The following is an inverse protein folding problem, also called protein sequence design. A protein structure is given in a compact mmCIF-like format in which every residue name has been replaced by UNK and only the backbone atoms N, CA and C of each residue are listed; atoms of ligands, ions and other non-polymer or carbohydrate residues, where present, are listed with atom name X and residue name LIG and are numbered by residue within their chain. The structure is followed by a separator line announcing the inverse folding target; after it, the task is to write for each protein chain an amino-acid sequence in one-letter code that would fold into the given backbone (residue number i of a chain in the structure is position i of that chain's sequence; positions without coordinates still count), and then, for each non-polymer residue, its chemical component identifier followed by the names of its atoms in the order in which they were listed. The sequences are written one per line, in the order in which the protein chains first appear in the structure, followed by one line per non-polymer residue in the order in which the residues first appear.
data_IF_452554977676
#
_entry.id   IF_452554977676
#
_cell.length_a   1.000
_cell.length_b   1.000
_cell.length_c   1.000
_cell.angle_alpha   90.00
_cell.angle_beta   90.00
_cell.angle_gamma   90.00
#
_symmetry.space_group_name_H-M   'P 1'
#
loop_
_entity.id
_entity.type
_entity.pdbx_description
1 polymer ?
#
# COMPACT_ATOMS: atom_id res chain seq x y z
N UNK A 1 -21.49 -25.41 8.66
CA UNK A 1 -21.49 -23.42 8.16
C UNK A 1 -20.93 -22.42 9.50
N UNK A 2 -21.62 -22.80 10.51
CA UNK A 2 -21.28 -21.89 11.83
C UNK A 2 -19.77 -21.85 12.16
N UNK A 3 -19.46 -23.24 12.23
CA UNK A 3 -17.93 -23.14 12.63
C UNK A 3 -16.61 -22.23 11.76
N UNK A 4 -16.80 -22.06 10.89
CA UNK A 4 -16.18 -21.65 9.45
C UNK A 4 -16.70 -20.00 9.47
N UNK A 5 -18.06 -20.06 9.28
CA UNK A 5 -18.45 -18.58 9.14
C UNK A 5 -18.53 -17.87 10.52
N UNK A 6 -18.71 -18.22 11.65
CA UNK A 6 -18.68 -17.62 12.58
C UNK A 6 -17.30 -16.66 13.33
N UNK A 7 -16.09 -17.16 13.16
CA UNK A 7 -15.10 -16.18 13.22
C UNK A 7 -14.79 -15.45 12.07
N UNK A 8 -15.12 -15.46 11.06
CA UNK A 8 -15.01 -14.02 9.97
C UNK A 8 -15.74 -13.53 9.87
N UNK A 9 -17.38 -13.61 10.57
CA UNK A 9 -18.39 -12.55 10.52
C UNK A 9 -18.02 -12.15 12.40
N UNK A 10 -17.89 -12.88 13.32
CA UNK A 10 -17.20 -12.27 14.15
C UNK A 10 -15.82 -11.12 14.00
N UNK A 11 -14.54 -11.23 13.20
CA UNK A 11 -13.80 -10.36 12.84
C UNK A 11 -14.13 -8.97 11.97
N UNK A 12 -14.96 -9.28 11.04
CA UNK A 12 -15.89 -8.22 10.67
C UNK A 12 -16.73 -7.44 11.25
N UNK A 13 -17.80 -8.08 12.48
CA UNK A 13 -18.29 -7.16 13.40
C UNK A 13 -17.56 -6.36 14.10
N UNK A 14 -16.39 -7.17 14.69
CA UNK A 14 -15.23 -6.56 15.63
C UNK A 14 -14.72 -5.20 15.15
N UNK A 15 -14.21 -5.57 13.80
CA UNK A 15 -13.38 -4.54 13.09
C UNK A 15 -14.30 -3.06 12.50
N UNK A 16 -15.36 -3.59 12.16
CA UNK A 16 -16.29 -2.89 12.09
C UNK A 16 -16.84 -1.58 13.31
N UNK A 17 -17.15 -2.66 14.44
CA UNK A 17 -17.22 -1.66 16.26
C UNK A 17 -16.39 -0.99 16.13
N UNK A 18 -14.96 -1.48 16.16
CA UNK A 18 -13.53 -0.76 16.83
C UNK A 18 -13.43 0.46 16.01
N UNK A 19 -13.74 0.01 14.47
CA UNK A 19 -13.69 1.35 13.27
C UNK A 19 -15.22 2.48 12.91
N UNK A 20 -15.85 1.95 13.98
CA UNK A 20 -16.99 3.01 14.85
C UNK A 20 -16.70 3.82 15.81
N UNK A 21 -16.04 3.18 16.62
CA UNK A 21 -15.62 3.52 17.98
C UNK A 21 -14.43 4.67 18.04
N UNK A 22 -13.80 4.41 16.72
CA UNK A 22 -12.26 5.01 17.06
C UNK A 22 -12.79 6.39 16.18
N UNK A 23 -12.98 5.98 14.78
CA UNK A 23 -13.22 7.62 13.43
C UNK A 23 -14.87 7.81 13.63
N UNK A 24 -15.77 7.45 14.06
CA UNK A 24 -17.18 7.69 14.14
C UNK A 24 -17.42 7.11 13.16
N UNK A 25 -17.15 6.25 11.92
CA UNK A 25 -17.94 5.45 10.89
C UNK A 25 -17.00 3.92 10.31
N UNK A 26 -18.37 3.08 10.67
CA UNK A 26 -17.70 1.38 10.64
C UNK A 26 -17.03 1.12 10.08
N UNK A 27 -17.35 2.00 8.47
CA UNK A 27 -16.53 1.60 6.74
C UNK A 27 -15.99 3.26 6.64
N UNK A 28 -15.21 4.17 6.98
CA UNK A 28 -14.59 4.99 6.93
C UNK A 28 -13.19 4.98 5.57
N UNK A 29 -13.18 3.49 5.29
CA UNK A 29 -12.12 3.97 4.08
C UNK A 29 -12.48 3.48 3.06
N UNK A 30 -14.10 3.38 2.85
CA UNK A 30 -14.73 3.84 1.58
C UNK A 30 -15.37 5.32 1.47
N UNK A 31 -15.78 5.73 2.52
CA UNK A 31 -16.66 7.01 2.57
C UNK A 31 -15.26 8.44 2.85
N UNK A 32 -14.39 8.03 3.12
CA UNK A 32 -13.40 9.44 3.72
C UNK A 32 -12.49 9.88 2.55
N UNK A 33 -13.02 11.44 2.62
CA UNK A 33 -11.90 12.36 1.96
C UNK A 33 -10.46 11.49 2.12
N UNK A 34 -10.15 10.80 2.73
CA UNK A 34 -8.31 9.95 2.87
C UNK A 34 -8.49 8.90 2.09
N UNK A 35 -9.92 7.79 1.87
CA UNK A 35 -9.87 7.17 1.44
C UNK A 35 -9.35 6.84 -0.09
N UNK A 36 -8.89 5.71 -0.39
CA UNK A 36 -8.21 5.02 -2.09
C UNK A 36 -8.83 5.88 -2.85
N UNK A 37 -10.87 5.76 -2.88
CA UNK A 37 -11.13 6.05 -4.43
C UNK A 37 -11.29 7.43 -4.42
N UNK A 38 -11.22 8.20 -3.29
CA UNK A 38 -10.80 9.92 -3.66
C UNK A 38 -9.69 9.98 -4.16
N UNK A 39 -8.63 9.20 -3.84
CA UNK A 39 -6.98 9.65 -3.84
C UNK A 39 -6.86 9.45 -5.25
N UNK A 40 -7.59 8.34 -5.75
CA UNK A 40 -7.84 7.61 -7.41
C UNK A 40 -8.77 8.55 -8.46
N UNK A 41 -9.78 9.47 -7.68
CA UNK A 41 -10.64 10.41 -8.46
C UNK A 41 -9.74 11.42 -8.59
N UNK A 42 -8.46 11.85 -7.56
CA UNK A 42 -7.85 13.60 -7.58
C UNK A 42 -6.70 12.90 -8.26
N UNK A 43 -6.09 11.81 -8.49
CA UNK A 43 -4.68 11.82 -9.21
C UNK A 43 -4.97 11.44 -10.62
N UNK A 44 -6.38 11.45 -11.32
CA UNK A 44 -6.43 11.82 -12.70
C UNK A 44 -5.82 9.87 -13.14
N UNK A 45 -5.90 9.63 -12.44
CA UNK A 45 -5.56 8.03 -12.59
C UNK A 45 -5.66 7.25 -13.50
N UNK A 46 -4.81 6.31 -14.12
CA UNK A 46 -5.45 5.97 -15.14
C UNK A 46 -5.56 4.99 -15.54
N UNK A 47 -6.97 4.62 -16.85
CA UNK A 47 -8.29 3.87 -16.66
C UNK A 47 -7.63 2.68 -16.14
N UNK A 48 -8.98 2.06 -15.38
CA UNK A 48 -8.66 0.97 -14.90
C UNK A 48 -8.58 -0.37 -15.53
N UNK A 49 -8.28 -1.56 -15.88
CA UNK A 49 -7.59 -2.29 -16.73
C UNK A 49 -7.46 -3.55 -15.75
N UNK A 50 -8.40 -4.84 -15.85
CA UNK A 50 -8.00 -5.60 -15.81
C UNK A 50 -6.47 -6.89 -16.22
N UNK A 51 -6.00 -6.22 -17.23
CA UNK A 51 -4.28 -6.32 -17.57
C UNK A 51 -3.44 -6.26 -16.15
N UNK A 52 -3.66 -5.21 -15.56
CA UNK A 52 -2.54 -4.62 -14.70
C UNK A 52 -2.43 -5.67 -13.83
N UNK A 53 -3.38 -6.12 -12.51
CA UNK A 53 -3.15 -6.95 -11.96
C UNK A 53 -2.81 -8.18 -12.27
N UNK A 54 -3.34 -8.63 -13.97
CA UNK A 54 -2.75 -10.07 -14.16
C UNK A 54 -1.45 -10.21 -14.30
N UNK A 55 -0.99 -9.19 -14.82
CA UNK A 55 0.41 -9.35 -15.15
C UNK A 55 1.52 -8.81 -14.29
N UNK A 56 1.20 -8.23 -12.92
CA UNK A 56 1.27 -8.65 -11.46
C UNK A 56 1.47 -9.54 -11.25
N UNK A 57 0.41 -10.38 -11.03
CA UNK A 57 0.41 -11.48 -10.85
C UNK A 57 1.59 -12.56 -11.35
N UNK A 58 1.67 -12.62 -12.58
CA UNK A 58 2.30 -13.33 -13.98
C UNK A 58 4.19 -13.04 -13.05
N UNK A 59 4.12 -11.35 -12.89
CA UNK A 59 5.63 -11.30 -12.51
C UNK A 59 5.89 -11.54 -11.17
N UNK A 60 5.14 -11.83 -10.37
CA UNK A 60 5.32 -12.69 -8.82
C UNK A 60 5.27 -13.89 -9.20
N UNK A 61 4.69 -14.32 -9.69
CA UNK A 61 4.01 -15.52 -9.69
C UNK A 61 3.71 -16.84 -10.90
N UNK A 62 4.89 -16.43 -12.06
CA UNK A 62 4.81 -16.79 -13.38
C UNK A 62 4.30 -18.00 -13.52
N UNK A 63 4.82 -19.00 -12.38
CA UNK A 63 4.57 -20.50 -12.58
C UNK A 63 3.36 -21.00 -11.76
N UNK A 64 2.42 -20.19 -11.17
CA UNK A 64 1.26 -20.34 -10.83
C UNK A 64 0.13 -20.75 -11.54
N UNK A 65 -0.18 -20.81 -12.59
CA UNK A 65 -1.49 -21.43 -13.56
C UNK A 65 -0.44 -22.78 -13.97
N UNK A 66 0.53 -23.21 -14.57
CA UNK A 66 1.00 -24.23 -14.56
C UNK A 66 1.17 -25.16 -13.47
N UNK A 67 1.42 -24.56 -12.20
CA UNK A 67 1.32 -25.63 -10.90
C UNK A 67 0.02 -26.26 -10.68
N UNK A 68 -0.68 -25.18 -10.54
CA UNK A 68 -2.17 -25.45 -10.19
C UNK A 68 -2.35 -26.68 -11.26
N UNK A 69 -2.20 -26.31 -12.45
CA UNK A 69 -3.15 -27.17 -13.75
C UNK A 69 -2.44 -28.93 -13.08
N UNK A 70 -0.93 -28.97 -12.97
CA UNK A 70 -0.54 -30.07 -12.44
C UNK A 70 -0.87 -30.43 -11.29
N UNK A 71 -1.18 -29.70 -10.45
CA UNK A 71 -1.85 -30.18 -9.14
C UNK A 71 -3.19 -30.63 -9.53
N UNK A 72 -3.84 -29.98 -9.90
CA UNK A 72 -5.26 -30.43 -10.31
C UNK A 72 -5.39 -31.65 -10.98
N UNK A 73 -4.33 -31.93 -12.19
CA UNK A 73 -4.18 -32.81 -13.16
C UNK A 73 -3.83 -34.30 -12.39
N UNK A 74 -3.11 -34.52 -11.41
CA UNK A 74 -2.74 -34.86 -9.90
C UNK A 74 -3.44 -35.72 -9.35
N UNK A 75 -4.50 -34.68 -8.82
CA UNK A 75 -5.59 -34.63 -7.97
C UNK A 75 -6.63 -35.61 -8.40
N UNK A 76 -7.15 -35.85 -9.75
CA UNK A 76 -8.14 -36.26 -10.80
C UNK A 76 -7.95 -37.06 -11.47
N UNK A 77 -6.02 -37.30 -11.70
CA UNK A 77 -5.77 -38.72 -11.81
C UNK A 77 -6.29 -39.87 -10.82
N UNK A 78 -6.08 -39.69 -9.74
CA UNK A 78 -6.31 -40.54 -8.98
C UNK A 78 -7.94 -41.64 -8.98
N UNK A 79 -7.42 -43.03 -9.07
CA UNK A 79 -8.68 -43.44 -9.89
C UNK A 79 -9.71 -43.91 -8.50
N UNK A 80 -9.26 -43.93 -6.64
CA UNK A 80 -10.39 -44.18 -6.01
C UNK A 80 -11.31 -43.25 -6.08
N UNK A 81 -12.58 -43.09 -5.61
CA UNK A 81 -13.24 -41.86 -5.53
C UNK A 81 -12.80 -41.28 -3.85
N UNK A 82 -12.75 -41.80 -3.06
CA UNK A 82 -12.65 -41.41 -1.90
C UNK A 82 -11.10 -40.61 -2.02
N UNK A 83 -9.82 -40.70 -2.70
CA UNK A 83 -8.68 -40.26 -2.84
C UNK A 83 -8.81 -38.89 -3.57
N UNK A 84 -9.34 -39.24 -4.56
CA UNK A 84 -9.52 -38.14 -5.69
C UNK A 84 -10.46 -37.18 -4.52
N UNK A 85 -11.68 -37.29 -3.67
CA UNK A 85 -12.16 -36.20 -3.34
C UNK A 85 -11.80 -35.69 -2.11
N UNK A 86 -10.53 -36.35 -1.41
CA UNK A 86 -9.70 -35.92 -0.44
C UNK A 86 -8.64 -34.97 -0.69
N UNK A 87 -8.06 -35.33 -2.41
CA UNK A 87 -6.86 -34.88 -3.23
C UNK A 87 -7.39 -33.44 -3.58
N UNK A 88 -8.74 -33.58 -3.95
CA UNK A 88 -9.26 -32.30 -4.43
C UNK A 88 -9.61 -30.96 -4.04
N UNK A 89 -9.98 -31.58 -2.25
CA UNK A 89 -10.56 -30.69 -0.92
C UNK A 89 -8.95 -30.14 -0.99
N UNK A 90 -7.76 -30.66 -0.46
CA UNK A 90 -6.96 -30.14 -0.32
C UNK A 90 -5.71 -29.18 -1.20
N UNK A 91 -6.04 -29.29 -2.38
CA UNK A 91 -6.18 -28.10 -3.56
C UNK A 91 -6.86 -27.24 -3.30
N UNK A 92 -8.05 -27.66 -3.36
CA UNK A 92 -9.52 -26.75 -3.04
C UNK A 92 -9.15 -25.47 -2.07
N UNK A 93 -8.76 -25.86 -0.62
CA UNK A 93 -8.59 -25.09 0.42
C UNK A 93 -7.39 -23.76 0.37
N UNK A 94 -6.37 -24.37 -0.26
CA UNK A 94 -5.52 -23.05 -0.47
C UNK A 94 -6.05 -22.09 -1.34
N UNK A 95 -6.23 -22.73 -2.48
CA UNK A 95 -6.88 -22.08 -3.68
C UNK A 95 -8.00 -21.33 -3.30
N UNK A 96 -9.05 -21.58 -2.92
CA UNK A 96 -10.00 -20.79 -1.92
C UNK A 96 -9.51 -20.13 -1.38
N UNK A 97 -8.35 -20.08 -0.27
CA UNK A 97 -8.14 -19.18 0.87
C UNK A 97 -7.71 -17.97 0.18
N UNK A 98 -6.47 -18.51 -0.37
CA UNK A 98 -5.84 -17.63 -1.01
C UNK A 98 -6.62 -16.68 -2.53
N UNK A 99 -6.98 -17.38 -2.92
CA UNK A 99 -7.87 -17.18 -4.27
C UNK A 99 -8.72 -16.00 -4.01
N UNK A 100 -9.65 -16.15 -2.73
CA UNK A 100 -10.68 -15.25 -2.26
C UNK A 100 -9.57 -13.64 -2.02
N UNK A 101 -8.64 -13.90 -1.59
CA UNK A 101 -7.96 -12.64 -1.08
C UNK A 101 -7.69 -11.71 -2.62
N UNK A 102 -7.28 -12.71 -3.35
CA UNK A 102 -6.64 -12.20 -4.57
C UNK A 102 -8.07 -11.45 -5.45
N UNK A 103 -8.68 -12.04 -5.59
CA UNK A 103 -10.43 -12.08 -6.40
C UNK A 103 -10.61 -11.03 -5.46
N UNK A 104 -10.77 -11.04 -4.18
CA UNK A 104 -11.39 -9.15 -3.15
C UNK A 104 -10.74 -8.25 -4.20
N UNK A 105 -9.12 -8.47 -4.09
CA UNK A 105 -7.81 -7.20 -4.29
C UNK A 105 -8.42 -6.94 -5.85
N UNK A 106 -8.77 -7.89 -6.48
CA UNK A 106 -8.80 -7.37 -8.09
C UNK A 106 -10.36 -6.63 -8.21
N UNK A 107 -11.29 -7.31 -7.13
CA UNK A 107 -12.82 -6.68 -7.22
C UNK A 107 -13.09 -5.26 -6.91
N UNK A 108 -11.94 -5.06 -5.54
CA UNK A 108 -11.70 -3.79 -4.98
C UNK A 108 -11.21 -2.59 -6.02
N UNK A 109 -9.38 -3.23 -6.80
CA UNK A 109 -9.22 -2.54 -7.24
C UNK A 109 -9.93 -1.92 -8.92
N UNK A 110 -11.00 -3.10 -9.82
CA UNK A 110 -11.59 -3.00 -10.68
C UNK A 110 -12.82 -1.89 -10.46
N UNK A 111 -13.31 -1.41 -8.98
CA UNK A 111 -14.42 -1.24 -8.53
C UNK A 111 -14.00 0.23 -7.97
N UNK A 112 -12.40 0.74 -8.45
CA UNK A 112 -11.63 2.26 -8.17
C UNK A 112 -11.15 2.68 -6.68
N UNK A 113 -11.53 1.70 -5.57
CA UNK A 113 -11.39 1.50 -4.58
C UNK A 113 -10.02 1.27 -4.03
N UNK A 114 -9.28 0.70 -4.94
CA UNK A 114 -7.58 0.23 -4.59
C UNK A 114 -6.89 0.71 -5.58
N UNK A 115 -5.34 1.22 -5.25
CA UNK A 115 -4.48 1.74 -5.99
C UNK A 115 -3.73 -0.03 -7.23
N UNK A 116 -3.43 0.61 -7.87
CA UNK A 116 -2.50 -0.62 -8.68
C UNK A 116 -1.02 -1.03 -8.06
N UNK A 117 -0.87 -1.42 -7.01
CA UNK A 117 0.34 -1.32 -6.57
C UNK A 117 0.53 -3.17 -6.46
N UNK A 118 1.66 -3.40 -6.71
CA UNK A 118 2.39 -4.75 -7.15
C UNK A 118 2.24 -5.89 -5.81
N UNK A 119 2.39 -4.87 -4.70
CA UNK A 119 2.46 -5.81 -3.51
C UNK A 119 0.89 -6.53 -2.57
N UNK A 120 -0.18 -5.54 -3.71
CA UNK A 120 -1.15 -6.39 -3.45
C UNK A 120 -1.27 -7.99 -4.19
N UNK A 121 -1.04 -8.05 -4.87
CA UNK A 121 -0.07 -9.34 -5.20
C UNK A 121 0.44 -10.41 -4.84
N UNK A 122 0.91 -10.06 -3.60
CA UNK A 122 1.85 -11.20 -2.96
C UNK A 122 1.58 -12.22 -2.55
N UNK A 123 0.04 -12.17 -2.21
CA UNK A 123 -0.80 -13.53 -1.85
C UNK A 123 -0.68 -14.63 -2.75
N UNK A 124 -0.01 -14.50 -4.00
CA UNK A 124 0.24 -15.41 -5.16
C UNK A 124 1.15 -16.35 -4.69
N UNK A 125 2.43 -15.47 -3.88
CA UNK A 125 3.63 -16.28 -3.45
C UNK A 125 3.38 -17.44 -2.38
N UNK A 126 2.89 -17.39 -1.48
CA UNK A 126 2.20 -18.40 -0.32
C UNK A 126 1.45 -19.55 -1.14
N UNK A 127 0.21 -19.15 -2.05
CA UNK A 127 -0.36 -19.84 -2.72
C UNK A 127 0.54 -21.15 -3.55
N UNK A 128 1.40 -20.54 -4.53
CA UNK A 128 2.05 -21.26 -5.19
C UNK A 128 3.64 -22.23 -4.49
N UNK A 129 3.66 -21.64 -2.99
CA UNK A 129 4.65 -22.49 -2.34
C UNK A 129 3.40 -23.80 -1.42
N UNK A 130 2.80 -23.62 -0.89
CA UNK A 130 1.79 -24.96 -1.19
C UNK A 130 1.02 -25.63 -1.57
N UNK A 131 0.93 -25.03 -3.17
CA UNK A 131 0.52 -25.78 -4.43
C UNK A 131 1.82 -26.96 -4.80
N UNK A 132 2.87 -26.14 -4.67
CA UNK A 132 3.90 -27.20 -4.82
C UNK A 132 4.15 -28.09 -3.81
N UNK A 133 4.42 -27.92 -2.73
CA UNK A 133 3.77 -28.78 -1.33
C UNK A 133 2.54 -29.74 -1.79
N UNK A 134 1.90 -29.60 -2.28
CA UNK A 134 0.95 -30.64 -2.67
C UNK A 134 1.26 -31.55 -4.23
N UNK A 135 2.00 -30.87 -4.80
CA UNK A 135 2.21 -31.55 -6.39
C UNK A 135 3.94 -32.51 -5.89
N UNK A 136 4.36 -32.03 -4.48
CA UNK A 136 5.45 -33.09 -4.05
C UNK A 136 5.26 -33.61 -3.10
N UNK A 137 3.95 -33.94 -2.39
CA UNK A 137 3.78 -34.50 -1.32
C UNK A 137 3.22 -36.24 -2.06
N UNK A 138 3.64 -36.64 -1.35
CA UNK A 138 3.90 -38.17 -1.04
C UNK A 138 2.75 -38.68 -0.47
N UNK A 139 2.34 -39.53 -1.64
CA UNK A 139 0.81 -40.67 -1.36
C UNK A 139 1.36 -41.43 -0.25
N UNK A 140 1.04 -42.19 0.66
CA UNK A 140 0.85 -43.07 1.44
C UNK A 140 1.35 -44.13 0.79
N UNK A 141 0.45 -44.57 -0.24
CA UNK A 141 1.20 -45.76 -1.57
C UNK A 141 2.40 -45.61 -1.91
N UNK A 142 3.27 -44.68 -1.78
CA UNK A 142 3.99 -44.76 -2.58
C UNK A 142 5.46 -45.18 -1.67
N UNK A 143 5.19 -44.86 -0.11
CA UNK A 143 6.35 -45.28 0.58
C UNK A 143 7.67 -46.46 0.72
N UNK A 144 6.98 -47.36 -0.59
CA UNK A 144 8.26 -48.63 -0.16
C UNK A 144 9.23 -49.01 -0.83
N UNK A 145 9.64 -47.81 -2.12
CA UNK A 145 10.69 -47.53 -3.38
C UNK A 145 12.14 -46.65 -2.71
N UNK A 146 12.50 -47.93 -3.07
CA UNK A 146 14.59 -47.45 -2.92
C UNK A 146 14.64 -46.29 -3.81
N UNK A 147 13.74 -45.31 -4.78
CA UNK A 147 14.59 -44.44 -5.28
C UNK A 147 14.15 -43.03 -4.64
N UNK A 148 14.36 -42.84 -3.20
CA UNK A 148 13.73 -42.13 -2.31
C UNK A 148 14.53 -40.57 -3.07
N UNK A 149 16.18 -40.91 -2.88
CA UNK A 149 16.42 -39.46 -3.26
C UNK A 149 16.95 -39.01 -4.69
N UNK A 150 17.30 -39.88 -5.77
CA UNK A 150 16.83 -39.05 -6.90
C UNK A 150 15.30 -38.39 -6.92
N UNK A 151 14.15 -38.50 -6.79
CA UNK A 151 13.06 -38.11 -6.49
C UNK A 151 12.98 -36.99 -5.38
N UNK A 152 13.92 -36.85 -4.39
CA UNK A 152 13.79 -35.74 -3.53
C UNK A 152 14.61 -34.31 -4.07
N UNK A 153 15.70 -35.29 -5.04
CA UNK A 153 16.58 -33.92 -5.64
C UNK A 153 15.87 -33.23 -6.72
N UNK A 154 14.68 -34.33 -7.38
CA UNK A 154 13.89 -33.91 -8.25
C UNK A 154 13.38 -32.89 -7.92
N UNK A 155 12.49 -33.12 -6.90
CA UNK A 155 11.72 -32.47 -6.50
C UNK A 155 12.32 -31.28 -6.10
N UNK A 156 13.28 -31.18 -5.39
CA UNK A 156 14.10 -29.77 -5.08
C UNK A 156 14.42 -28.95 -6.13
N UNK A 157 14.82 -29.61 -7.07
CA UNK A 157 15.01 -29.07 -8.51
C UNK A 157 14.03 -28.02 -9.00
N UNK A 158 12.92 -28.58 -8.94
CA UNK A 158 11.17 -28.14 -9.30
C UNK A 158 11.12 -26.96 -7.97
N UNK A 159 11.25 -27.08 -7.20
CA UNK A 159 10.99 -25.94 -6.44
C UNK A 159 12.12 -25.00 -6.52
N UNK A 160 13.12 -25.26 -6.54
CA UNK A 160 14.37 -24.10 -6.97
C UNK A 160 14.03 -23.12 -8.45
N UNK A 161 13.66 -24.02 -9.52
CA UNK A 161 13.48 -23.57 -11.01
C UNK A 161 12.25 -22.94 -10.80
N UNK A 162 11.26 -23.48 -9.90
CA UNK A 162 10.31 -22.42 -9.84
C UNK A 162 10.33 -21.07 -9.00
N UNK A 163 11.06 -20.90 -7.73
CA UNK A 163 11.01 -19.72 -6.86
C UNK A 163 11.99 -19.00 -7.16
N UNK A 164 12.86 -19.76 -8.01
CA UNK A 164 14.07 -19.09 -8.85
C UNK A 164 13.26 -18.08 -9.81
N UNK A 165 12.43 -18.90 -10.66
CA UNK A 165 11.78 -18.10 -11.63
C UNK A 165 11.24 -16.84 -10.99
N UNK A 166 10.02 -17.01 -9.81
CA UNK A 166 9.61 -15.77 -9.22
C UNK A 166 10.36 -14.60 -9.12
N UNK A 167 11.70 -14.94 -8.04
CA UNK A 167 12.63 -14.03 -8.07
C UNK A 167 13.05 -13.74 -8.72
N UNK A 168 13.59 -14.40 -10.04
CA UNK A 168 14.19 -13.28 -11.63
C UNK A 168 12.68 -12.28 -11.80
N UNK A 169 11.31 -12.68 -11.94
CA UNK A 169 10.87 -12.08 -12.96
C UNK A 169 10.31 -10.68 -11.91
N UNK A 170 9.91 -11.02 -10.61
CA UNK A 170 9.62 -10.05 -9.60
C UNK A 170 10.85 -9.30 -9.57
N UNK A 171 11.87 -9.29 -9.52
CA UNK A 171 13.44 -8.46 -9.04
C UNK A 171 13.48 -7.38 -10.86
N UNK A 172 12.87 -8.29 -12.15
CA UNK A 172 12.87 -7.65 -13.50
C UNK A 172 11.92 -6.68 -13.33
N UNK A 173 10.69 -6.78 -12.78
CA UNK A 173 9.51 -6.01 -12.77
C UNK A 173 10.06 -4.67 -11.85
N UNK A 174 10.63 -4.94 -10.68
CA UNK A 174 11.45 -3.95 -9.67
C UNK A 174 12.14 -3.09 -10.67
N UNK A 175 12.82 -3.27 -11.65
CA UNK A 175 13.69 -2.73 -12.30
C UNK A 175 13.40 -2.40 -13.65
N UNK A 176 12.52 -2.60 -14.54
CA UNK A 176 12.12 -2.34 -15.65
C UNK A 176 10.59 -1.77 -15.66
N UNK A 177 9.62 -2.42 -14.80
CA UNK A 177 8.48 -2.41 -15.02
C UNK A 177 7.99 -0.83 -14.32
N UNK A 178 7.78 0.47 -14.56
CA UNK A 178 7.64 1.56 -13.52
C UNK A 178 5.68 1.41 -13.59
N UNK A 179 5.01 1.15 -14.03
CA UNK A 179 3.63 1.07 -13.88
C UNK A 179 3.45 -0.15 -13.33
N UNK A 180 3.80 -1.37 -13.69
CA UNK A 180 3.62 -2.79 -13.26
C UNK A 180 3.70 -2.54 -12.03
N UNK A 181 5.59 -2.47 -11.48
CA UNK A 181 5.72 -2.09 -10.19
C UNK A 181 6.32 -0.80 -9.72
N UNK A 182 5.39 0.13 -9.79
CA UNK A 182 5.41 1.38 -9.74
C UNK A 182 6.24 1.82 -8.04
N UNK A 183 5.70 1.25 -7.02
CA UNK A 183 6.63 1.51 -5.80
C UNK A 183 7.57 0.84 -5.43
N UNK A 184 7.99 -0.48 -6.12
CA UNK A 184 9.35 -1.21 -5.92
C UNK A 184 10.47 -0.57 -7.12
N UNK A 185 9.86 0.08 -8.29
CA UNK A 185 10.63 0.90 -9.48
C UNK A 185 11.36 1.99 -9.19
N UNK A 186 10.49 2.83 -8.21
CA UNK A 186 11.16 3.97 -8.10
C UNK A 186 12.02 3.57 -6.76
N UNK A 187 11.93 2.29 -6.09
CA UNK A 187 13.19 2.09 -4.98
C UNK A 187 14.08 1.45 -5.31
N UNK A 188 14.03 0.28 -6.27
CA UNK A 188 15.02 -0.06 -6.70
C UNK A 188 16.08 0.02 -7.64
N UNK A 189 15.31 0.58 -8.64
CA UNK A 189 15.95 0.77 -9.86
C UNK A 189 16.88 1.88 -9.84
N UNK A 190 16.79 3.17 -9.43
CA UNK A 190 17.63 3.65 -8.78
C UNK A 190 19.15 3.17 -8.40
N UNK A 191 19.06 2.17 -7.39
CA UNK A 191 20.32 1.61 -6.68
C UNK A 191 20.79 0.61 -7.23
N UNK A 192 20.73 0.47 -8.66
CA UNK A 192 21.43 -0.16 -9.13
C UNK A 192 21.60 0.51 -10.56
N UNK A 193 21.14 1.32 -10.92
CA UNK A 193 21.61 2.33 -12.20
C UNK A 193 20.26 2.46 -13.44
N UNK A 194 19.70 1.35 -12.91
CA UNK A 194 18.25 1.36 -14.17
C UNK A 194 17.08 2.58 -14.43
N UNK A 195 17.73 3.75 -13.53
CA UNK A 195 16.77 4.63 -13.39
C UNK A 195 17.59 5.90 -12.77
N UNK A 196 17.60 7.18 -13.23
CA UNK A 196 17.96 8.32 -12.90
C UNK A 196 17.68 8.38 -11.18
N UNK A 197 18.28 9.90 -10.54
CA UNK A 197 17.70 10.10 -9.15
C UNK A 197 16.46 10.41 -9.13
N UNK A 198 15.96 11.26 -9.93
CA UNK A 198 15.24 12.07 -10.28
C UNK A 198 13.79 11.62 -10.04
N UNK A 199 13.92 10.14 -10.60
CA UNK A 199 12.53 9.45 -10.17
C UNK A 199 13.01 8.45 -9.13
N UNK A 200 13.81 8.70 -7.95
CA UNK A 200 13.76 7.41 -7.30
C UNK A 200 12.92 8.07 -5.61
N UNK A 201 12.66 6.90 -5.23
CA UNK A 201 11.19 7.37 -3.93
C UNK A 201 12.58 8.42 -2.93
N UNK A 202 14.12 8.39 -2.92
CA UNK A 202 14.59 9.19 -2.09
C UNK A 202 14.51 10.35 -2.60
N UNK A 203 14.31 11.10 -4.11
CA UNK A 203 14.05 12.16 -4.57
C UNK A 203 12.44 12.81 -4.39
N UNK A 204 11.73 11.95 -4.27
CA UNK A 204 10.29 12.30 -4.47
C UNK A 204 9.69 12.87 -2.85
N UNK A 205 10.71 12.60 -2.01
CA UNK A 205 10.39 13.44 -0.88
C UNK A 205 11.66 14.07 -0.40
N UNK A 206 12.35 15.30 -1.42
CA UNK A 206 13.80 15.76 -1.20
C UNK A 206 13.16 17.07 -0.10
N UNK A 207 12.06 17.64 -0.74
CA UNK A 207 11.67 18.77 -0.23
C UNK A 207 10.78 18.94 1.10
N UNK A 208 9.75 17.29 1.38
CA UNK A 208 9.52 17.11 2.77
C UNK A 208 10.75 17.33 3.18
N UNK A 209 11.62 16.57 3.25
CA UNK A 209 13.06 16.64 4.17
C UNK A 209 13.54 17.93 4.08
N UNK A 210 13.77 18.78 3.14
CA UNK A 210 13.75 19.97 3.29
C UNK A 210 12.73 20.99 4.22
N UNK A 211 11.59 20.96 3.87
CA UNK A 211 10.34 21.57 5.15
C UNK A 211 10.57 21.11 6.24
N UNK A 212 10.79 19.76 6.29
CA UNK A 212 11.30 19.12 7.72
C UNK A 212 12.07 19.80 8.68
N UNK A 213 13.44 20.30 8.26
CA UNK A 213 14.46 20.66 8.42
C UNK A 213 14.31 22.22 8.68
N UNK A 214 13.74 22.69 7.41
CA UNK A 214 13.15 24.26 8.08
C UNK A 214 12.61 24.28 9.26
N UNK A 215 11.43 23.66 9.50
CA UNK A 215 10.66 23.62 10.71
C UNK A 215 11.40 23.22 12.22
N UNK A 216 12.15 21.90 11.92
CA UNK A 216 13.02 21.56 13.14
C UNK A 216 14.29 22.87 13.60
N UNK A 217 14.53 23.69 12.48
CA UNK A 217 15.58 24.79 12.69
C UNK A 217 15.00 26.01 13.43
N UNK A 218 13.28 26.16 13.61
CA UNK A 218 12.55 27.16 14.28
C UNK A 218 12.27 26.90 15.55
N UNK A 219 12.49 26.37 16.55
CA UNK A 219 12.86 25.89 17.92
C UNK A 219 11.14 25.91 18.09
N UNK A 220 10.53 25.25 17.73
CA UNK A 220 8.68 26.00 17.56
C UNK A 220 8.41 24.91 18.96
N UNK A 221 7.32 25.59 19.79
CA UNK A 221 6.61 24.70 20.88
C UNK A 221 6.07 23.29 20.39
N UNK A 222 5.63 22.52 21.01
CA UNK A 222 5.00 21.15 20.58
C UNK A 222 3.28 21.34 19.84
N UNK A 223 2.83 20.96 19.20
CA UNK A 223 1.64 20.90 18.61
C UNK A 223 1.10 22.34 17.99
N UNK A 224 2.41 23.03 17.75
CA UNK A 224 1.94 24.58 17.25
C UNK A 224 2.81 24.68 15.59
N UNK A 225 2.86 23.89 14.80
CA UNK A 225 2.82 23.18 13.32
C UNK A 225 1.93 22.71 13.04
N UNK A 226 0.94 23.60 12.48
CA UNK A 226 -0.78 22.60 11.79
C UNK A 226 -0.29 22.27 10.26
N UNK A 227 -0.72 20.82 9.88
CA UNK A 227 -0.34 20.35 8.82
C UNK A 227 -1.43 19.07 8.74
N UNK A 228 -2.00 18.99 7.33
CA UNK A 228 -2.92 17.84 7.35
C UNK A 228 -1.92 17.06 6.78
N UNK A 229 -2.29 15.48 7.76
CA UNK A 229 -1.34 14.21 7.48
C UNK A 229 -1.27 13.38 6.23
N UNK A 230 -2.53 13.91 5.53
CA UNK A 230 -2.88 13.10 4.19
C UNK A 230 -1.63 13.91 3.15
N UNK A 231 -1.59 15.21 3.07
CA UNK A 231 -0.27 15.84 2.26
C UNK A 231 0.96 15.53 2.69
N UNK A 232 0.96 15.79 3.93
CA UNK A 232 2.59 16.24 4.78
C UNK A 232 3.02 15.32 6.01
N UNK A 233 1.82 13.76 5.51
CA UNK A 233 3.08 12.46 6.54
C UNK A 233 4.37 12.76 5.83
N UNK A 234 4.76 12.81 4.73
CA UNK A 234 6.21 12.52 4.51
C UNK A 234 7.19 13.89 4.90
N UNK A 235 6.43 15.49 5.54
CA UNK A 235 7.06 15.92 6.47
C UNK A 235 7.37 15.71 7.60
N UNK A 236 6.32 15.43 8.16
CA UNK A 236 5.86 14.74 9.53
C UNK A 236 7.17 13.78 9.76
N UNK A 237 7.12 12.82 8.64
CA UNK A 237 7.90 11.42 8.97
C UNK A 237 9.23 11.61 8.89
N UNK A 238 10.17 12.35 8.14
CA UNK A 238 10.95 13.36 8.09
C UNK A 238 12.06 14.39 9.46
N UNK A 239 10.63 15.04 9.92
CA UNK A 239 11.43 15.81 11.06
C UNK A 239 12.46 14.99 12.25
N UNK A 240 12.82 15.49 12.80
CA UNK A 240 13.48 15.12 14.47
C UNK A 240 12.93 15.47 15.33
N UNK A 241 11.68 16.27 15.59
CA UNK A 241 10.67 16.73 16.05
C UNK A 241 9.28 16.53 16.31
N UNK A 242 9.02 15.57 15.96
CA UNK A 242 7.32 15.28 15.17
C UNK A 242 6.34 15.76 16.23
N UNK A 243 6.61 15.66 17.63
CA UNK A 243 5.89 16.44 18.40
C UNK A 243 5.51 17.72 18.72
N UNK A 244 6.33 18.45 17.51
CA UNK A 244 5.75 20.15 17.18
C UNK A 244 4.49 20.03 16.42
N UNK A 245 4.34 19.09 15.49
CA UNK A 245 3.00 18.79 14.31
C UNK A 245 1.92 19.03 15.50
N UNK A 246 0.78 19.72 14.80
CA UNK A 246 -0.34 18.80 15.22
C UNK A 246 -1.21 18.79 13.74
N UNK A 247 -1.40 17.13 13.91
CA UNK A 247 -2.08 16.42 12.59
C UNK A 247 -3.60 16.04 12.37
N UNK A 248 -3.91 16.14 11.43
CA UNK A 248 -5.80 15.38 11.05
C UNK A 248 -6.08 14.74 12.15
N UNK A 249 -5.17 13.82 12.77
CA UNK A 249 -5.18 13.05 13.57
C UNK A 249 -5.67 13.35 14.82
N UNK A 250 -4.88 14.30 15.38
CA UNK A 250 -4.76 14.67 16.71
C UNK A 250 -5.71 15.36 17.13
N UNK A 251 -6.18 15.39 18.64
CA UNK A 251 -7.22 15.91 19.08
C UNK A 251 -7.10 17.80 19.14
N UNK A 252 -8.58 18.44 18.83
CA UNK A 252 -8.41 20.05 18.73
C UNK A 252 -7.19 20.27 17.13
N UNK A 253 -7.13 19.49 16.41
CA UNK A 253 -6.96 19.84 15.21
C UNK A 253 -7.92 20.67 14.53
N UNK A 254 -9.45 19.98 14.28
CA UNK A 254 -10.59 20.71 13.62
C UNK A 254 -10.63 22.12 14.53
N UNK A 255 -10.14 22.69 15.75
CA UNK A 255 -10.71 24.04 16.06
C UNK A 255 -9.28 24.71 15.79
N UNK A 256 -8.13 24.24 16.04
CA UNK A 256 -6.97 24.90 15.60
C UNK A 256 -7.13 25.17 14.08
N UNK A 257 -7.48 24.48 13.00
CA UNK A 257 -7.90 24.61 11.66
C UNK A 257 -8.71 26.03 11.51
N UNK A 258 -9.83 25.74 12.43
CA UNK A 258 -10.56 26.94 12.77
C UNK A 258 -10.34 28.07 13.06
N UNK A 259 -9.37 28.47 13.84
CA UNK A 259 -8.87 29.36 14.72
C UNK A 259 -7.19 28.95 14.99
N UNK A 260 -6.59 29.15 13.90
CA UNK A 260 -4.78 28.77 14.38
C UNK A 260 -4.36 30.13 15.31
N UNK A 261 -4.24 31.42 15.25
CA UNK A 261 -4.09 32.49 16.41
C UNK A 261 -4.46 32.08 17.76
N UNK A 262 -5.71 31.33 18.00
CA UNK A 262 -6.49 31.23 19.51
C UNK A 262 -6.09 29.70 19.98
N UNK A 263 -5.33 28.51 19.03
CA UNK A 263 -4.68 27.16 19.48
C UNK A 263 -3.20 27.34 19.64
N UNK A 264 -2.55 28.52 19.84
CA UNK A 264 -0.85 28.79 19.65
C UNK A 264 -0.10 28.01 18.80
N UNK A 265 -0.78 27.80 17.25
CA UNK A 265 -0.49 27.89 15.81
C UNK A 265 1.21 28.78 15.82
N UNK A 266 1.84 28.22 15.15
CA UNK A 266 3.11 28.97 15.03
C UNK A 266 3.17 29.48 13.28
N UNK A 267 3.10 27.86 13.01
CA UNK A 267 3.60 27.77 11.34
C UNK A 267 2.49 27.09 11.10
N UNK A 268 1.41 27.18 9.56
CA UNK A 268 0.71 26.87 9.00
C UNK A 268 1.58 25.71 7.87
N UNK A 269 1.37 24.79 7.48
CA UNK A 269 1.74 24.22 6.45
C UNK A 269 0.95 23.84 5.39
N UNK A 270 1.11 24.47 4.14
CA UNK A 270 -0.13 23.89 2.75
C UNK A 270 0.76 23.70 1.80
N UNK A 271 0.36 22.08 1.69
CA UNK A 271 0.82 21.54 0.17
C UNK A 271 -0.20 22.19 -1.09
N UNK A 272 0.49 22.88 -2.00
CA UNK A 272 -0.22 23.60 -3.72
C UNK A 272 -0.87 22.35 -4.40
N UNK A 273 -0.86 21.49 -4.71
CA UNK A 273 -0.64 20.49 -5.34
C UNK A 273 -1.08 18.57 -4.86
N UNK A 274 -1.49 18.28 -5.20
CA UNK A 274 -1.74 16.83 -5.26
C UNK A 274 -2.78 16.24 -4.43
N UNK A 275 -2.84 15.76 -3.77
CA UNK A 275 -4.33 14.73 -2.84
C UNK A 275 -5.04 15.61 -1.54
N UNK A 276 -5.77 14.65 -0.64
CA UNK A 276 -6.45 15.79 0.45
C UNK A 276 -5.92 16.18 0.89
N UNK A 277 -6.18 18.08 0.82
CA UNK A 277 -5.49 18.89 2.39
C UNK A 277 -6.23 19.67 2.52
N UNK A 278 -6.44 19.54 4.24
CA UNK A 278 -7.69 20.33 4.77
C UNK A 278 -7.34 21.83 5.24
N UNK A 279 -5.87 22.15 5.27
CA UNK A 279 -5.77 23.48 5.18
C UNK A 279 -5.85 24.32 4.03
N UNK A 280 -5.11 23.64 2.74
CA UNK A 280 -5.23 23.91 1.32
C UNK A 280 -6.92 24.09 1.35
N UNK A 281 -7.78 23.21 1.74
CA UNK A 281 -9.22 23.53 1.54
C UNK A 281 -10.18 24.71 2.24
N UNK A 282 -9.80 24.60 3.76
CA UNK A 282 -9.94 25.98 4.64
C UNK A 282 -9.45 27.20 4.18
N UNK A 283 -8.23 27.55 3.82
CA UNK A 283 -7.75 28.53 3.96
C UNK A 283 -7.54 28.82 2.42
N UNK A 284 -7.92 28.40 1.35
CA UNK A 284 -7.95 28.71 -0.09
C UNK A 284 -7.39 30.29 -0.20
N UNK A 285 -7.67 31.31 0.42
CA UNK A 285 -7.30 32.56 0.23
C UNK A 285 -5.70 32.52 0.96
N UNK A 286 -5.00 32.22 1.24
CA UNK A 286 -3.89 31.86 1.76
C UNK A 286 -3.15 32.92 0.29
N UNK A 287 -2.23 33.57 0.59
CA UNK A 287 -1.63 34.44 -0.90
C UNK A 287 -2.41 34.86 -1.81
N UNK A 288 -3.58 34.97 -1.69
CA UNK A 288 -4.45 36.07 -2.45
C UNK A 288 -4.88 37.36 -1.00
N UNK A 289 -5.06 38.32 -2.28
CA UNK A 289 -5.55 39.33 -1.38
C UNK A 289 -6.92 39.33 -0.53
N UNK A 290 -7.04 39.62 0.42
CA UNK A 290 -7.98 39.13 1.23
C UNK A 290 -7.82 37.46 2.12
N UNK A 291 -6.48 37.14 2.16
CA UNK A 291 -5.77 36.50 3.25
C UNK A 291 -6.35 36.92 4.40
N UNK A 292 -6.54 36.01 5.58
CA UNK A 292 -6.49 36.08 7.49
C UNK A 292 -5.38 37.09 7.51
N UNK A 293 -6.05 38.26 8.26
CA UNK A 293 -4.28 39.01 8.82
C UNK A 293 -3.36 38.34 9.27
N UNK A 294 -4.14 37.00 10.41
CA UNK A 294 -3.08 36.59 11.04
C UNK A 294 -1.71 35.92 10.46
N UNK A 295 -1.90 35.42 8.91
CA UNK A 295 -0.80 35.36 8.00
C UNK A 295 0.34 35.93 7.38
N UNK A 296 1.27 35.34 7.82
CA UNK A 296 2.38 35.50 6.99
C UNK A 296 3.38 35.02 6.46
N UNK A 297 3.16 35.27 4.94
CA UNK A 297 4.05 34.10 4.22
C UNK A 297 5.90 34.23 4.73
N UNK A 298 5.92 32.98 4.82
CA UNK A 298 7.31 32.21 5.17
C UNK A 298 8.31 32.01 3.97
N UNK A 299 7.42 32.24 2.74
CA UNK A 299 7.53 31.38 1.45
C UNK A 299 7.72 29.80 0.92
N UNK A 300 7.79 29.72 -0.24
CA UNK A 300 7.61 28.37 -0.30
C UNK A 300 8.94 27.59 -0.94
N UNK A 301 8.88 26.47 -0.85
CA UNK A 301 9.58 25.09 -1.01
C UNK A 301 9.22 24.63 -2.56
N UNK A 302 9.70 24.84 -3.66
CA UNK A 302 9.67 24.50 -5.31
C UNK A 302 10.01 22.67 -5.09
N UNK A 303 8.99 22.33 -5.96
CA UNK A 303 9.43 20.83 -6.10
C UNK A 303 10.45 20.69 -6.77
N UNK A 304 11.14 19.84 -6.23
CA UNK A 304 12.41 19.18 -7.02
C UNK A 304 12.77 17.73 -7.76
N UNK A 305 10.91 17.18 -7.59
CA UNK A 305 10.37 16.51 -8.86
C UNK A 305 9.43 16.38 -9.37
N UNK A 306 8.70 16.12 -10.61
CA UNK A 306 7.47 16.31 -10.71
C UNK A 306 6.29 15.73 -10.36
N UNK A 307 6.83 14.64 -8.75
CA UNK A 307 5.76 13.80 -8.39
C UNK A 307 5.72 14.67 -6.72
N UNK A 308 6.71 15.64 -6.83
CA UNK A 308 6.67 16.31 -5.29
C UNK A 308 5.50 17.34 -5.52
N UNK A 309 5.05 17.52 -4.22
CA UNK A 309 4.68 18.81 -4.06
C UNK A 309 4.90 19.85 -3.63
N UNK A 310 4.55 21.74 -4.05
CA UNK A 310 4.94 22.73 -3.92
C UNK A 310 4.32 23.19 -2.55
N UNK A 311 5.39 23.09 -1.57
CA UNK A 311 4.67 23.50 -0.27
C UNK A 311 4.99 25.06 0.25
N UNK A 312 3.85 25.99 0.75
CA UNK A 312 3.86 26.83 1.55
C UNK A 312 3.97 27.16 2.66
N UNK A 313 5.00 28.21 3.22
CA UNK A 313 4.96 28.21 5.13
C UNK A 313 3.85 29.43 5.23
N UNK A 314 3.46 29.76 6.49
CA UNK A 314 2.64 30.67 7.06
C UNK A 314 3.00 30.83 8.41
N UNK A 315 3.57 31.78 8.58
CA UNK A 315 3.49 32.26 10.47
C UNK A 315 2.49 32.50 10.72
N UNK A 316 1.90 32.64 11.97
CA UNK A 316 1.01 32.74 12.41
C UNK A 316 1.26 34.10 13.11
N UNK A 317 0.64 35.20 12.90
CA UNK A 317 1.04 36.19 13.81
C UNK A 317 -0.37 36.82 14.69
N UNK A 318 -0.42 37.06 15.85
CA UNK A 318 -1.34 37.49 16.34
C UNK A 318 -0.77 36.72 18.35
N UNK A 319 -1.39 37.26 19.30
CA UNK A 319 -0.76 36.54 20.63
C UNK A 319 -2.36 35.53 21.05
N UNK A 320 -2.77 34.72 21.49
CA UNK A 320 -3.41 34.22 22.17
C UNK A 320 -3.76 35.09 23.24
#
# INVERSE_FOLDING_TARGET
MGLVAGPVAAAFVLWALVSWLVVGSPFEQFTSAYGNATLLASADAAAVSVALPARQLLWLAPALLPVLVLVLARALGRTRPAGRGRALALVAVPVVLFGTVLAFEWVTYLSGNLLGFLRYQITAIPLVVVLLGLLLARDDEDRGRESGLLRASAGGLVVVAVLGAGIVTSARAMVAEPVDATQEYHRVAPLVGAAGPDVSALGMWAEDREVAARIDGMDLPPASVLVDSGSGFAVVAASRHPERFLITSDDGFAAALADPPGHGIRVVLRSEAGGVDAVRTRWASLGTPGAPAWARSLGAVAPATPFSPTWTLWAVTGRP
#
